data_IF_120745776308
#
_entry.id   IF_120745776308
#
_cell.length_a   1.000
_cell.length_b   1.000
_cell.length_c   1.000
_cell.angle_alpha   90.00
_cell.angle_beta   90.00
_cell.angle_gamma   90.00
#
_symmetry.space_group_name_H-M   'P 1'
#
loop_
_entity.id
_entity.type
_entity.pdbx_description
1 polymer ?
#
# COMPACT_ATOMS: atom_id res chain seq x y z
N UNK A 1 8.67 -15.37 -5.67
CA UNK A 1 10.00 -14.86 -4.77
C UNK A 1 9.18 -12.97 -4.04
N UNK A 2 10.04 -12.91 -3.18
CA UNK A 2 10.03 -11.52 -2.48
C UNK A 2 9.79 -10.60 -2.99
N UNK A 3 9.37 -9.60 -2.86
CA UNK A 3 9.37 -8.50 -3.31
C UNK A 3 10.91 -7.62 -2.94
N UNK A 4 10.93 -6.86 -3.58
CA UNK A 4 12.15 -5.45 -2.79
C UNK A 4 11.67 -5.09 -2.09
N UNK A 5 12.41 -4.40 -1.15
CA UNK A 5 11.85 -3.26 0.02
C UNK A 5 13.27 -2.67 0.43
N UNK A 6 12.22 -1.19 0.24
CA UNK A 6 13.46 0.00 0.13
C UNK A 6 12.88 0.62 1.61
N UNK A 7 13.51 0.72 2.02
CA UNK A 7 12.81 1.94 3.61
C UNK A 7 13.86 3.04 3.25
N UNK A 8 13.40 4.28 3.61
CA UNK A 8 14.02 5.44 3.35
C UNK A 8 13.32 6.21 5.11
N UNK A 9 14.21 6.59 5.62
CA UNK A 9 13.99 7.42 6.97
C UNK A 9 14.70 8.95 6.64
N UNK A 10 13.65 9.90 6.53
CA UNK A 10 14.33 11.49 7.14
C UNK A 10 14.10 12.02 8.46
N UNK A 11 15.16 11.98 9.33
CA UNK A 11 14.78 12.51 10.63
C UNK A 11 14.04 11.87 11.77
N UNK A 12 13.96 10.59 11.52
CA UNK A 12 13.89 9.66 12.25
C UNK A 12 14.74 8.97 12.84
N UNK A 13 14.85 8.50 14.02
CA UNK A 13 15.88 7.71 14.75
C UNK A 13 15.47 6.52 14.32
N UNK A 14 16.77 5.48 14.02
CA UNK A 14 16.33 3.94 13.62
C UNK A 14 15.43 3.92 14.66
N UNK A 15 14.56 2.93 14.47
CA UNK A 15 13.85 2.13 15.57
C UNK A 15 13.87 0.73 15.05
N UNK A 16 14.12 -0.14 15.45
CA UNK A 16 13.61 -1.58 15.10
C UNK A 16 12.10 -1.83 14.87
N UNK A 17 11.55 -1.29 15.99
CA UNK A 17 10.26 -1.76 16.03
C UNK A 17 9.37 -0.85 15.19
N UNK A 18 9.89 0.26 14.22
CA UNK A 18 9.05 0.78 13.38
C UNK A 18 9.51 -0.15 12.26
N UNK A 19 10.60 -0.65 11.91
CA UNK A 19 10.58 -1.34 10.76
C UNK A 19 10.16 -2.92 11.03
N UNK A 20 10.09 -3.69 12.29
CA UNK A 20 9.47 -4.64 11.99
C UNK A 20 7.70 -4.68 11.76
N UNK A 21 7.14 -3.37 11.73
CA UNK A 21 5.88 -3.05 12.10
C UNK A 21 5.85 -3.20 10.05
N UNK A 22 6.69 -1.99 9.64
CA UNK A 22 6.74 -2.06 8.35
C UNK A 22 7.03 -3.73 7.27
N UNK A 23 7.65 -3.79 7.93
CA UNK A 23 7.76 -5.69 7.14
C UNK A 23 6.43 -6.63 7.27
N UNK A 24 5.91 -6.24 8.42
CA UNK A 24 4.91 -7.00 8.64
C UNK A 24 3.88 -6.71 7.74
N UNK A 25 3.31 -5.44 7.74
CA UNK A 25 2.56 -4.68 7.31
C UNK A 25 2.47 -4.81 5.45
N UNK A 26 3.81 -4.99 5.53
CA UNK A 26 4.12 -5.24 3.46
C UNK A 26 3.83 -7.23 3.38
N UNK A 27 4.46 -7.48 4.31
CA UNK A 27 3.89 -9.01 4.30
C UNK A 27 2.10 -9.22 3.72
N UNK A 28 1.44 -8.36 4.88
CA UNK A 28 0.17 -8.41 4.48
C UNK A 28 -0.08 -8.22 3.14
N UNK A 29 0.38 -7.08 2.73
CA UNK A 29 0.42 -6.68 0.95
C UNK A 29 0.81 -7.73 0.24
N UNK A 30 1.40 -8.21 0.43
CA UNK A 30 2.06 -9.29 -0.69
C UNK A 30 1.09 -10.79 -0.57
N UNK A 31 0.19 -10.95 0.58
CA UNK A 31 -0.80 -11.57 0.31
C UNK A 31 -1.90 -11.18 -0.42
N UNK A 32 -2.23 -9.93 -0.63
CA UNK A 32 -3.81 -8.98 -1.26
C UNK A 32 -2.85 -9.48 -2.78
N UNK A 33 -1.47 -9.13 -2.95
CA UNK A 33 -1.13 -9.32 -4.10
C UNK A 33 0.48 -9.99 -4.69
N UNK A 34 0.38 -11.19 -4.59
CA UNK A 34 1.64 -11.98 -4.69
C UNK A 34 2.66 -11.73 -5.84
N UNK A 35 2.19 -10.88 -6.99
CA UNK A 35 3.11 -10.24 -7.85
C UNK A 35 3.67 -8.82 -7.64
N UNK A 36 3.80 -8.46 -6.85
CA UNK A 36 4.50 -7.00 -6.18
C UNK A 36 5.81 -7.11 -6.34
N UNK A 37 6.11 -6.50 -7.30
CA UNK A 37 7.65 -6.00 -7.64
C UNK A 37 8.38 -5.73 -7.06
N UNK A 38 8.17 -4.60 -6.10
CA UNK A 38 8.88 -3.68 -5.09
C UNK A 38 7.57 -2.84 -4.21
N UNK A 39 8.55 -2.59 -3.01
CA UNK A 39 7.88 -1.47 -1.98
C UNK A 39 8.84 -0.72 -1.59
N UNK A 40 8.77 0.34 -2.55
CA UNK A 40 9.61 1.97 -1.62
C UNK A 40 8.72 2.86 -0.40
N UNK A 41 8.99 2.73 0.72
CA UNK A 41 8.62 3.53 1.67
C UNK A 41 9.41 4.45 2.18
N UNK A 42 9.10 5.83 2.02
CA UNK A 42 9.81 6.40 2.79
C UNK A 42 8.97 7.21 4.24
N UNK A 43 9.63 7.79 5.41
CA UNK A 43 9.25 7.64 6.28
C UNK A 43 10.04 9.45 6.76
N UNK A 44 9.07 10.35 7.27
CA UNK A 44 9.88 11.61 7.62
C UNK A 44 8.97 12.13 8.61
N UNK A 45 9.93 12.81 9.43
CA UNK A 45 9.68 13.67 10.92
C UNK A 45 9.52 14.79 10.49
N UNK A 46 8.57 15.36 11.70
CA UNK A 46 8.40 17.04 11.08
C UNK A 46 9.74 17.79 11.20
N UNK A 47 10.07 18.72 10.88
CA UNK A 47 11.16 19.81 10.32
C UNK A 47 11.27 20.17 12.06
N UNK A 48 12.55 19.80 12.63
CA UNK A 48 12.29 20.85 13.82
C UNK A 48 12.39 22.41 13.77
N UNK A 49 12.81 23.00 12.34
CA UNK A 49 13.12 24.35 11.86
C UNK A 49 11.38 24.75 12.00
N UNK A 50 10.59 24.21 11.82
CA UNK A 50 8.88 24.48 11.69
C UNK A 50 8.49 24.27 12.79
N UNK A 51 7.41 25.13 12.85
CA UNK A 51 6.60 25.02 14.22
C UNK A 51 5.85 23.53 14.12
N UNK A 52 5.11 23.77 15.52
CA UNK A 52 4.91 22.25 15.66
C UNK A 52 3.60 22.47 14.46
N UNK A 53 3.08 21.20 13.95
CA UNK A 53 2.05 21.38 12.82
C UNK A 53 2.50 20.38 11.94
N UNK A 54 4.05 20.42 12.35
CA UNK A 54 4.46 19.62 10.69
C UNK A 54 3.98 18.54 10.70
N UNK A 55 3.75 17.65 10.11
CA UNK A 55 3.03 16.57 10.69
C UNK A 55 4.23 15.31 10.07
N UNK A 56 4.19 13.95 10.78
CA UNK A 56 4.97 12.89 10.35
C UNK A 56 4.50 12.38 8.65
N UNK A 57 5.26 12.19 8.26
CA UNK A 57 5.16 11.68 6.57
C UNK A 57 5.10 10.58 6.24
N UNK A 58 4.25 9.84 5.65
CA UNK A 58 4.54 8.16 5.07
C UNK A 58 3.94 8.00 3.75
N UNK A 59 5.37 8.20 2.85
CA UNK A 59 4.75 7.92 1.28
C UNK A 59 5.03 6.53 1.20
N UNK A 60 4.40 5.41 0.41
CA UNK A 60 4.48 3.83 -0.25
C UNK A 60 4.40 4.55 -1.38
N UNK A 61 5.04 3.77 -2.17
CA UNK A 61 5.13 3.50 -3.75
C UNK A 61 5.04 2.18 -3.85
N UNK A 62 4.29 1.42 -4.32
CA UNK A 62 4.58 0.03 -4.66
C UNK A 62 4.17 -0.32 -6.04
N UNK A 63 5.53 -1.50 -6.53
CA UNK A 63 5.36 -1.45 -7.62
C UNK A 63 4.59 -2.81 -7.96
N UNK A 64 3.72 -3.03 -8.63
CA UNK A 64 3.23 -4.12 -9.19
C UNK A 64 2.84 -4.23 -11.10
N UNK A 65 3.01 -5.45 -11.93
CA UNK A 65 2.77 -5.57 -13.22
C UNK A 65 1.74 -4.57 -13.87
N UNK A 66 1.95 -4.10 -14.37
CA UNK A 66 1.46 -3.23 -15.21
C UNK A 66 0.47 -2.12 -14.38
N UNK A 67 1.73 -1.40 -13.56
CA UNK A 67 0.90 -0.13 -12.70
C UNK A 67 2.14 0.16 -11.38
N UNK A 68 1.43 0.75 -10.52
CA UNK A 68 2.04 0.85 -9.36
C UNK A 68 0.86 1.75 -8.50
N UNK A 69 1.18 1.73 -7.49
CA UNK A 69 0.39 2.33 -6.17
C UNK A 69 1.06 3.19 -5.39
N UNK A 70 0.60 4.03 -5.17
CA UNK A 70 1.19 5.51 -4.16
C UNK A 70 0.06 6.15 -3.29
N UNK A 71 0.50 6.17 -2.30
CA UNK A 71 -0.02 6.66 -0.96
C UNK A 71 0.98 7.49 -0.47
N UNK A 72 0.27 8.30 0.05
CA UNK A 72 0.88 9.54 0.97
C UNK A 72 -0.10 9.84 2.31
N UNK A 73 0.42 9.68 3.42
CA UNK A 73 -0.21 9.97 4.26
C UNK A 73 0.40 10.70 5.59
N UNK A 74 -0.55 11.58 5.89
CA UNK A 74 0.34 12.52 7.14
C UNK A 74 -0.15 12.50 8.59
N UNK A 75 0.36 12.64 9.72
CA UNK A 75 -0.13 12.43 10.71
C UNK A 75 0.75 13.46 11.81
N UNK A 76 0.04 14.43 12.45
CA UNK A 76 0.61 15.45 13.20
C UNK A 76 1.40 15.03 14.73
N UNK A 77 1.04 13.88 15.34
CA UNK A 77 2.05 13.76 16.20
C UNK A 77 2.05 12.33 16.30
N UNK A 78 2.14 11.08 15.31
CA UNK A 78 2.40 9.91 15.81
C UNK A 78 2.53 9.02 14.14
N UNK A 79 3.46 8.75 14.06
CA UNK A 79 4.13 8.23 12.83
C UNK A 79 3.69 6.52 12.69
N UNK A 80 3.44 6.37 13.92
CA UNK A 80 2.50 4.90 13.85
C UNK A 80 1.46 4.96 12.78
N UNK A 81 0.48 5.89 13.60
CA UNK A 81 -0.76 6.35 12.69
C UNK A 81 -0.52 6.60 11.34
N UNK A 82 0.36 7.84 11.22
CA UNK A 82 -0.02 7.90 10.12
C UNK A 82 0.87 6.71 8.63
N UNK A 83 1.65 5.59 9.53
CA UNK A 83 2.21 4.26 8.57
C UNK A 83 0.62 3.72 8.53
N UNK A 84 0.38 3.17 10.00
CA UNK A 84 -1.50 2.81 9.74
C UNK A 84 -2.19 3.10 8.67
N UNK A 85 -2.40 4.08 8.39
CA UNK A 85 -2.98 4.75 7.30
C UNK A 85 -2.41 5.12 6.25
N UNK A 86 -1.43 4.70 6.02
CA UNK A 86 -0.91 4.35 4.40
C UNK A 86 -1.25 3.57 4.22
N UNK A 87 -1.21 2.20 4.75
CA UNK A 87 -0.72 1.04 4.96
C UNK A 87 -2.36 0.43 4.56
N UNK A 88 -3.27 0.99 4.58
CA UNK A 88 -4.84 0.99 4.90
C UNK A 88 -5.18 1.14 3.72
N UNK A 89 -4.36 2.50 3.37
CA UNK A 89 -5.02 3.25 2.01
C UNK A 89 -4.51 2.43 0.61
N UNK A 90 -3.33 1.71 0.67
CA UNK A 90 -2.36 0.52 -0.38
C UNK A 90 -3.12 -0.37 -0.45
N UNK A 91 -3.44 -0.79 1.05
CA UNK A 91 -4.55 -2.15 0.78
C UNK A 91 -5.56 -2.06 0.18
N UNK A 92 -6.47 -1.07 -0.14
CA UNK A 92 -7.25 -0.60 -0.73
C UNK A 92 -7.85 -0.64 -2.17
N UNK A 93 -6.41 0.49 -2.48
CA UNK A 93 -5.98 0.54 -3.85
C UNK A 93 -5.59 -0.95 -4.34
N UNK A 94 -4.75 -2.00 -3.76
CA UNK A 94 -3.84 -2.93 -4.15
C UNK A 94 -5.32 -3.85 -4.51
N UNK A 95 -6.19 -4.27 -3.68
CA UNK A 95 -7.42 -4.91 -3.82
C UNK A 95 -8.13 -4.18 -4.66
N UNK A 96 -8.30 -3.00 -4.70
CA UNK A 96 -9.24 -2.79 -6.58
C UNK A 96 -8.33 -2.71 -7.66
N UNK A 97 -6.82 -2.69 -7.60
CA UNK A 97 -6.72 -2.68 -8.86
C UNK A 97 -6.78 -4.69 -9.05
N UNK A 98 -6.42 -5.28 -8.36
CA UNK A 98 -6.63 -6.65 -8.38
C UNK A 98 -7.97 -7.28 -9.20
N UNK A 99 -8.87 -6.30 -8.27
CA UNK A 99 -10.39 -6.99 -8.98
C UNK A 99 -10.38 -6.52 -10.17
N UNK A 100 -10.21 -5.21 -10.44
CA UNK A 100 -10.02 -4.94 -12.03
C UNK A 100 -9.19 -5.40 -12.61
N UNK A 101 -8.15 -6.00 -13.02
CA UNK A 101 -7.59 -7.16 -13.77
C UNK A 101 -8.07 -8.28 -13.47
N UNK A 102 -9.34 -8.83 -12.20
CA UNK A 102 -9.50 -10.12 -12.01
C UNK A 102 -11.14 -9.92 -13.59
N UNK A 103 -11.29 -9.05 -12.81
CA UNK A 103 -12.71 -8.70 -13.58
C UNK A 103 -12.64 -8.41 -15.11
N UNK A 104 -11.62 -8.15 -15.70
CA UNK A 104 -11.54 -7.49 -16.81
C UNK A 104 -11.01 -9.01 -17.12
N UNK A 105 -10.43 -10.04 -16.67
CA UNK A 105 -10.17 -11.18 -17.30
C UNK A 105 -11.62 -12.13 -17.51
N UNK A 106 -12.45 -12.00 -16.15
CA UNK A 106 -13.08 -12.77 -16.29
C UNK A 106 -14.23 -11.96 -17.37
N UNK A 107 -14.39 -10.48 -17.26
CA UNK A 107 -15.55 -10.19 -18.38
C UNK A 107 -14.84 -10.84 -19.82
N UNK A 108 -13.74 -10.54 -19.96
CA UNK A 108 -13.49 -10.90 -21.26
C UNK A 108 -13.51 -12.97 -21.58
N UNK A 109 -13.43 -13.87 -20.63
CA UNK A 109 -13.94 -15.16 -21.10
C UNK A 109 -15.44 -15.47 -20.70
N UNK A 110 -16.11 -14.29 -19.89
CA UNK A 110 -17.43 -14.79 -20.17
C UNK A 110 -18.29 -13.80 -20.97
N UNK A 111 -17.64 -13.33 -22.23
CA UNK A 111 -18.46 -12.57 -23.04
C UNK A 111 -19.34 -13.60 -23.30
N UNK A 112 -20.57 -13.41 -23.59
CA UNK A 112 -21.98 -14.20 -23.45
C UNK A 112 -22.45 -14.85 -22.16
N UNK A 113 -21.99 -14.77 -21.32
CA UNK A 113 -21.99 -15.54 -20.36
C UNK A 113 -22.78 -14.48 -19.18
N UNK A 114 -23.84 -13.61 -19.22
CA UNK A 114 -24.06 -12.57 -18.66
C UNK A 114 -24.13 -12.48 -17.07
N UNK A 115 -25.19 -13.39 -16.81
CA UNK A 115 -25.54 -14.11 -15.10
C UNK A 115 -24.61 -14.47 -14.66
N UNK A 116 -23.54 -15.03 -15.03
CA UNK A 116 -22.17 -15.44 -13.90
C UNK A 116 -21.86 -14.22 -13.66
N UNK A 117 -21.49 -13.38 -14.98
CA UNK A 117 -21.04 -12.22 -14.09
C UNK A 117 -21.22 -11.57 -13.00
N UNK A 118 -22.71 -11.75 -13.14
CA UNK A 118 -23.08 -10.60 -11.99
C UNK A 118 -23.36 -11.25 -10.66
N UNK A 119 -22.65 -12.30 -10.45
CA UNK A 119 -22.71 -13.08 -9.26
C UNK A 119 -21.50 -12.72 -9.08
N UNK A 120 -20.92 -13.09 -9.86
CA UNK A 120 -19.06 -13.23 -9.09
C UNK A 120 -18.81 -11.86 -9.00
N UNK A 121 -19.52 -10.81 -8.85
CA UNK A 121 -18.70 -9.43 -8.48
C UNK A 121 -19.23 -9.88 -6.92
N UNK A 122 -20.25 -10.15 -6.63
CA UNK A 122 -20.76 -10.00 -5.24
C UNK A 122 -19.98 -10.41 -4.08
N UNK A 123 -19.54 -11.17 -4.77
CA UNK A 123 -18.52 -11.88 -3.19
C UNK A 123 -18.11 -10.89 -2.76
N UNK A 124 -18.12 -10.06 -2.25
CA UNK A 124 -17.87 -9.10 -1.74
C UNK A 124 -17.27 -9.61 -0.95
#
# INVERSE_FOLDING_TARGET
MAAQLQITVRDIPHSEALESRVRRQMAALERVNPRIVSFHITLEAPDHHKRRGNPFSVKLDIRIPGGEVVVSREHAEDAYVALHDAFQAARRQLIEHTERVQGAGKARRLRGRPAATAEGVLDE
#
